data_IF_161146961901
#
_entry.id   IF_161146961901
#
_cell.length_a   1.000
_cell.length_b   1.000
_cell.length_c   1.000
_cell.angle_alpha   90.00
_cell.angle_beta   90.00
_cell.angle_gamma   90.00
#
_symmetry.space_group_name_H-M   'P 1'
#
loop_
_entity.id
_entity.type
_entity.pdbx_description
1 polymer ?
#
# COMPACT_ATOMS: atom_id res chain seq x y z
N UNK A 1 -0.83 -14.56 -10.47
CA UNK A 1 -0.10 -12.99 -9.56
C UNK A 1 -1.30 -12.45 -8.87
N UNK A 2 -0.29 -12.38 -7.46
CA UNK A 2 -1.04 -11.27 -6.84
C UNK A 2 -0.69 -9.95 -6.46
N UNK A 3 -1.60 -9.38 -6.53
CA UNK A 3 -1.62 -7.86 -6.66
C UNK A 3 -2.57 -7.69 -5.44
N UNK A 4 -1.86 -6.12 -4.73
CA UNK A 4 -2.56 -5.65 -3.64
C UNK A 4 -3.52 -4.00 -3.81
N UNK A 5 -4.27 -3.59 -3.33
CA UNK A 5 -4.99 -2.28 -3.26
C UNK A 5 -4.35 -2.05 -1.89
N UNK A 6 -4.05 -0.73 -2.11
CA UNK A 6 -3.33 0.19 -0.76
C UNK A 6 -4.65 1.39 -0.62
N UNK A 7 -5.09 1.34 0.47
CA UNK A 7 -5.84 2.45 1.44
C UNK A 7 -5.31 3.57 2.08
N UNK A 8 -5.64 4.36 2.22
CA UNK A 8 -5.17 5.37 3.26
C UNK A 8 -6.08 5.87 3.94
N UNK A 9 -6.47 5.60 5.48
CA UNK A 9 -7.87 5.96 5.62
C UNK A 9 -8.93 5.29 5.36
N UNK A 10 -8.85 5.07 4.74
CA UNK A 10 -10.55 3.66 4.13
C UNK A 10 -10.11 4.08 2.69
N UNK A 11 -9.43 4.68 2.08
CA UNK A 11 -9.70 5.40 0.69
C UNK A 11 -8.54 4.61 -0.02
N UNK A 12 -9.36 4.51 -1.25
CA UNK A 12 -8.44 3.81 -2.14
C UNK A 12 -7.30 4.73 -2.94
N UNK A 13 -6.05 4.41 -2.76
CA UNK A 13 -5.51 5.26 -3.09
C UNK A 13 -4.47 4.86 -4.45
N UNK A 14 -4.17 3.26 -4.35
CA UNK A 14 -3.41 2.98 -5.53
C UNK A 14 -4.06 1.47 -5.55
N UNK A 15 -4.09 1.03 -6.91
CA UNK A 15 -4.15 -0.26 -7.11
C UNK A 15 -3.14 -0.99 -7.87
N UNK A 16 -3.40 -2.54 -7.83
CA UNK A 16 -2.19 -3.48 -8.37
C UNK A 16 -0.93 -3.05 -7.61
N UNK A 17 -0.51 -3.17 -6.78
CA UNK A 17 0.18 -2.87 -5.78
C UNK A 17 1.28 -3.91 -5.22
N UNK A 18 2.30 -3.72 -6.29
CA UNK A 18 3.22 -5.77 -6.08
C UNK A 18 4.45 -4.89 -4.56
N UNK A 19 4.73 -4.03 -3.89
CA UNK A 19 5.68 -4.02 -3.17
C UNK A 19 5.04 -2.76 -2.30
N UNK A 20 5.52 -2.88 -1.15
CA UNK A 20 4.76 -2.10 0.23
C UNK A 20 6.16 -2.03 1.00
N UNK A 21 7.11 -1.00 1.17
CA UNK A 21 8.35 -0.76 2.04
C UNK A 21 7.65 0.61 3.01
N UNK A 22 8.54 -0.07 4.37
CA UNK A 22 8.54 1.64 5.18
C UNK A 22 9.91 1.84 5.17
N UNK A 23 9.99 2.98 5.02
CA UNK A 23 11.40 3.57 4.82
C UNK A 23 11.88 4.97 5.98
N UNK A 24 11.83 4.69 7.35
CA UNK A 24 11.82 5.25 8.24
C UNK A 24 10.46 5.79 9.22
N UNK A 25 9.70 7.05 8.80
CA UNK A 25 8.42 7.75 8.97
C UNK A 25 7.47 7.50 7.68
N UNK A 26 7.97 7.02 6.67
CA UNK A 26 7.83 6.95 5.45
C UNK A 26 6.87 5.47 5.01
N UNK A 27 6.01 5.15 3.96
CA UNK A 27 5.67 3.97 3.24
C UNK A 27 5.61 4.65 2.23
N UNK A 28 6.62 3.93 0.88
CA UNK A 28 6.80 3.80 -0.14
C UNK A 28 5.65 2.30 -0.47
N UNK A 29 4.94 2.64 -1.92
CA UNK A 29 4.68 1.60 -2.57
C UNK A 29 4.25 1.70 -4.11
N UNK A 30 4.38 0.34 -4.79
CA UNK A 30 5.14 0.64 -5.69
C UNK A 30 4.05 -0.47 -6.83
N UNK A 31 3.89 -0.23 -7.45
CA UNK A 31 3.04 -0.69 -8.82
C UNK A 31 3.30 -1.89 -9.85
N UNK A 32 2.47 -2.52 -10.08
CA UNK A 32 3.26 -3.58 -11.45
C UNK A 32 3.96 -3.14 -12.16
N UNK A 33 3.58 -1.04 -12.74
CA UNK A 33 4.50 -0.74 -13.83
C UNK A 33 5.70 0.25 -13.49
N UNK A 34 5.78 0.16 -12.27
CA UNK A 34 6.70 0.41 -11.75
C UNK A 34 6.97 1.98 -11.23
N UNK A 35 5.26 2.44 -11.14
CA UNK A 35 4.96 3.79 -10.24
C UNK A 35 4.95 3.62 -8.88
N UNK A 36 5.40 4.61 -8.60
CA UNK A 36 5.68 4.70 -6.90
C UNK A 36 5.11 6.01 -6.35
N UNK A 37 4.07 5.64 -4.98
CA UNK A 37 4.05 6.56 -3.85
C UNK A 37 4.49 6.87 -2.78
N UNK A 38 4.43 7.75 -2.05
CA UNK A 38 4.80 8.44 -0.65
C UNK A 38 3.56 8.51 0.11
N UNK A 39 3.57 7.65 0.96
CA UNK A 39 2.44 8.10 2.17
C UNK A 39 3.25 8.35 3.52
N UNK A 40 2.68 8.98 4.48
CA UNK A 40 2.82 9.31 5.84
C UNK A 40 1.82 7.98 6.76
N UNK A 41 2.35 7.65 7.62
CA UNK A 41 1.48 7.10 8.55
C UNK A 41 2.23 5.49 8.70
N UNK A 42 1.58 4.29 9.01
CA UNK A 42 1.57 2.93 9.18
C UNK A 42 0.73 1.77 8.46
N UNK A 43 1.31 1.01 8.34
CA UNK A 43 0.72 -0.42 7.90
C UNK A 43 0.19 -0.54 8.98
N UNK A 44 -1.49 -0.87 8.96
CA UNK A 44 -2.02 -1.27 10.24
C UNK A 44 -2.59 -2.51 9.94
N UNK A 45 -2.82 -3.16 8.49
CA UNK A 45 -3.82 -4.40 8.23
C UNK A 45 -3.24 -4.79 6.91
N UNK A 46 -2.92 -6.07 6.32
CA UNK A 46 -2.71 -6.36 5.34
C UNK A 46 -3.56 -8.05 5.14
N UNK A 47 -4.26 -7.92 4.42
CA UNK A 47 -5.88 -8.35 4.02
C UNK A 47 -5.40 -9.75 2.76
N UNK A 48 -4.68 -10.40 2.40
CA UNK A 48 -4.56 -11.27 1.36
C UNK A 48 -5.67 -11.80 0.64
N UNK A 49 -6.83 -12.20 1.90
CA UNK A 49 -7.97 -12.81 1.12
C UNK A 49 -9.05 -11.99 0.07
N UNK A 50 -8.79 -10.64 0.56
CA UNK A 50 -9.27 -9.39 0.50
C UNK A 50 -8.51 -8.33 -0.98
N UNK A 51 -7.01 -8.93 -1.00
CA UNK A 51 -6.05 -8.33 -1.73
C UNK A 51 -5.89 -6.56 -1.42
N UNK A 52 -5.36 -6.60 0.28
CA UNK A 52 -5.98 -5.53 0.96
C UNK A 52 -4.49 -5.21 1.54
N UNK A 53 -4.07 -3.54 1.11
CA UNK A 53 -3.53 -3.02 2.67
C UNK A 53 -3.69 -1.90 3.16
N UNK A 54 -3.95 -1.84 4.36
CA UNK A 54 -4.31 -0.59 4.77
C UNK A 54 -3.39 0.40 5.62
N UNK A 55 -2.97 1.33 5.04
CA UNK A 55 -1.92 3.01 5.68
C UNK A 55 -2.91 3.75 6.57
N UNK A 56 -2.66 3.86 7.78
CA UNK A 56 -3.23 4.98 8.60
C UNK A 56 -2.38 5.98 8.57
N UNK A 57 -2.62 7.75 8.35
CA UNK A 57 -1.65 8.77 9.04
C UNK A 57 -1.97 8.97 10.29
#
# INVERSE_FOLDING_TARGET
>A
MCNLNLYLNDQLVMEDVMLVEKRGDKIIATDLFGESKEFQGEIVKIDLNNNMVLIRG
#
